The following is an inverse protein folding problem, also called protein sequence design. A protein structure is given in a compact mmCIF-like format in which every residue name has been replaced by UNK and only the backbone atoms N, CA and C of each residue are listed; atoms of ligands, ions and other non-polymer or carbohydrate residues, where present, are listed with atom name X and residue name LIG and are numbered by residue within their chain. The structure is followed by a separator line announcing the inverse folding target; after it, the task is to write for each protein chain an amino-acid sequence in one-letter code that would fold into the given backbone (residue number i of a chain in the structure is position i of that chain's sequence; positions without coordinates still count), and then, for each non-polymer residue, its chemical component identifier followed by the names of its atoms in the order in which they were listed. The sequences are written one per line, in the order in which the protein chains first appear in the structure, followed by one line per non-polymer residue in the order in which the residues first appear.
data_IF_194630279930
#
_entry.id   IF_194630279930
#
_cell.length_a   1.000
_cell.length_b   1.000
_cell.length_c   1.000
_cell.angle_alpha   90.00
_cell.angle_beta   90.00
_cell.angle_gamma   90.00
#
_symmetry.space_group_name_H-M   'P 1'
#
loop_
_entity.id
_entity.type
_entity.pdbx_description
1 polymer ?
#
# COMPACT_ATOMS: atom_id res chain seq x y z
N UNK A 1 8.24 5.05 -25.69
CA UNK A 1 8.57 5.38 -25.73
C UNK A 1 8.52 4.83 -24.50
N UNK A 2 8.76 4.76 -24.53
CA UNK A 2 8.82 4.88 -23.72
C UNK A 2 9.56 4.96 -22.45
N UNK A 3 9.74 4.79 -22.56
CA UNK A 3 10.45 5.82 -21.48
C UNK A 3 9.76 5.80 -20.34
N UNK A 4 8.15 6.17 -20.49
CA UNK A 4 7.83 6.61 -19.21
C UNK A 4 7.49 5.25 -18.38
N UNK A 5 7.32 4.15 -19.29
CA UNK A 5 6.83 3.01 -18.53
C UNK A 5 7.92 2.69 -17.72
N UNK A 6 9.18 3.33 -17.64
CA UNK A 6 10.31 2.92 -16.97
C UNK A 6 10.28 3.01 -15.41
N UNK A 7 9.77 4.80 -15.48
CA UNK A 7 9.81 5.72 -13.97
C UNK A 7 8.71 5.40 -13.44
N UNK A 8 7.57 5.07 -14.09
CA UNK A 8 6.39 5.20 -13.47
C UNK A 8 5.53 4.47 -12.33
N UNK A 9 5.97 4.34 -10.88
CA UNK A 9 5.57 3.77 -9.77
C UNK A 9 4.07 3.90 -9.52
N UNK A 10 3.48 3.13 -9.34
CA UNK A 10 2.28 3.50 -9.24
C UNK A 10 1.72 2.65 -7.37
N UNK A 11 0.96 3.39 -6.80
CA UNK A 11 0.81 3.05 -5.21
C UNK A 11 -0.51 3.39 -5.39
N UNK A 12 -0.99 2.17 -4.45
CA UNK A 12 -2.61 2.47 -4.18
C UNK A 12 -2.38 2.92 -2.76
N UNK A 13 -3.50 3.55 -2.09
CA UNK A 13 -3.69 3.62 -0.69
C UNK A 13 -5.18 3.55 -0.24
N UNK A 14 -5.53 2.41 0.84
CA UNK A 14 -6.91 2.24 0.63
C UNK A 14 -6.46 2.10 2.47
N UNK A 15 -8.14 3.20 2.26
CA UNK A 15 -8.41 3.50 3.74
C UNK A 15 -9.07 3.91 3.81
N UNK A 16 -10.22 3.54 4.84
CA UNK A 16 -11.78 4.35 4.75
C UNK A 16 -11.53 5.92 5.44
N UNK A 17 -10.90 6.19 6.30
CA UNK A 17 -10.50 7.84 6.93
C UNK A 17 -9.76 8.29 5.89
N UNK A 18 -10.67 9.36 4.91
CA UNK A 18 -9.82 9.95 4.58
C UNK A 18 -8.78 10.72 4.78
N UNK A 19 -8.94 11.65 6.14
CA UNK A 19 -7.91 12.05 6.43
C UNK A 19 -6.59 11.24 6.38
N UNK A 20 -6.57 9.80 7.09
CA UNK A 20 -5.33 9.22 6.95
C UNK A 20 -4.82 8.65 5.57
N UNK A 21 -5.69 9.21 4.60
CA UNK A 21 -5.51 8.60 3.42
C UNK A 21 -4.90 9.70 3.10
N UNK A 22 -5.46 10.98 3.03
CA UNK A 22 -4.44 11.76 2.37
C UNK A 22 -3.36 12.36 3.58
N UNK A 23 -2.71 11.78 3.86
CA UNK A 23 -1.90 12.45 4.87
C UNK A 23 -0.91 11.43 4.12
N UNK A 24 -1.37 9.85 4.18
CA UNK A 24 -0.26 8.85 3.25
C UNK A 24 0.17 9.69 2.27
N UNK A 25 -1.27 9.75 1.21
CA UNK A 25 -0.85 10.46 0.14
C UNK A 25 0.15 11.51 -0.30
N UNK A 26 0.30 12.53 0.68
CA UNK A 26 0.37 13.86 0.78
C UNK A 26 2.27 13.46 0.98
N UNK A 27 2.35 12.48 2.15
CA UNK A 27 3.68 11.94 2.26
C UNK A 27 4.83 11.25 1.02
N UNK A 28 3.84 10.58 0.54
CA UNK A 28 4.35 9.94 -0.45
C UNK A 28 4.76 11.05 -1.87
N UNK A 29 3.80 11.63 -1.42
CA UNK A 29 3.76 12.64 -3.02
C UNK A 29 4.95 13.69 -2.83
N UNK A 30 5.47 13.72 -1.80
CA UNK A 30 5.93 15.20 -1.41
C UNK A 30 7.32 14.54 -1.23
N UNK A 31 7.61 13.61 -1.14
CA UNK A 31 9.69 12.39 -1.80
C UNK A 31 9.00 12.20 -2.49
N UNK A 32 7.98 11.57 -3.44
CA UNK A 32 7.98 10.92 -5.13
C UNK A 32 6.70 11.63 -5.84
N UNK A 33 7.07 12.34 -6.06
CA UNK A 33 6.34 13.56 -6.79
C UNK A 33 5.96 12.67 -8.40
N UNK A 34 6.84 12.02 -8.77
CA UNK A 34 6.56 11.58 -10.03
C UNK A 34 5.60 10.38 -9.98
N UNK A 35 5.72 9.70 -8.58
CA UNK A 35 5.03 8.66 -8.64
C UNK A 35 3.30 8.75 -8.86
N UNK A 36 2.23 7.74 -9.25
CA UNK A 36 1.30 7.77 -9.09
C UNK A 36 0.44 7.13 -8.27
N UNK A 37 0.26 7.48 -7.54
CA UNK A 37 -1.09 7.37 -6.52
C UNK A 37 -2.72 7.09 -6.71
N UNK A 38 -2.55 6.21 -6.36
CA UNK A 38 -4.47 6.09 -6.55
C UNK A 38 -4.97 6.00 -5.24
N UNK A 39 -5.70 6.07 -5.13
CA UNK A 39 -6.77 5.43 -3.44
C UNK A 39 -8.21 4.97 -3.53
N UNK A 40 -8.21 4.30 -2.46
CA UNK A 40 -9.47 3.79 -2.53
C UNK A 40 -10.39 3.40 -0.76
N UNK A 41 -11.59 3.36 -0.56
CA UNK A 41 -12.25 3.47 0.93
C UNK A 41 -12.35 2.06 1.22
N UNK A 42 -12.16 0.92 0.74
CA UNK A 42 -12.67 -0.09 0.72
C UNK A 42 -11.95 -1.12 0.01
N UNK A 43 -12.20 -2.37 0.48
CA UNK A 43 -10.90 -3.52 -0.20
C UNK A 43 -11.64 -3.58 -1.37
N UNK A 44 -12.82 -3.78 -1.98
CA UNK A 44 -13.70 -4.19 -3.33
C UNK A 44 -13.02 -3.05 -3.85
N UNK A 45 -12.99 -1.86 -4.35
CA UNK A 45 -12.81 -1.00 -4.40
C UNK A 45 -11.09 -1.46 -5.06
N UNK A 46 -10.60 -1.71 -3.88
CA UNK A 46 -8.99 -1.76 -4.71
C UNK A 46 -8.96 -3.03 -4.98
N UNK A 47 -9.77 -3.99 -5.06
CA UNK A 47 -9.26 -4.97 -6.00
C UNK A 47 -9.66 -5.24 -7.50
N UNK A 48 -10.73 -3.79 -7.45
CA UNK A 48 -11.17 -3.48 -9.05
C UNK A 48 -9.78 -2.29 -9.45
N UNK A 49 -9.36 -1.66 -8.76
CA UNK A 49 -8.16 -0.69 -8.68
C UNK A 49 -7.04 -1.93 -9.50
N UNK A 50 -6.60 -2.66 -8.91
CA UNK A 50 -5.62 -4.17 -9.07
C UNK A 50 -5.63 -4.59 -10.09
N UNK A 51 -7.13 -4.80 -10.35
CA UNK A 51 -7.36 -5.23 -11.82
C UNK A 51 -6.86 -4.67 -13.05
N UNK A 52 -7.42 -3.47 -13.04
CA UNK A 52 -7.83 -2.13 -13.74
C UNK A 52 -6.02 -1.44 -13.91
N UNK A 53 -5.44 -1.31 -13.08
CA UNK A 53 -4.07 -0.56 -13.04
C UNK A 53 -2.82 -1.43 -12.35
N UNK A 54 -3.02 -2.44 -11.61
CA UNK A 54 -1.99 -3.14 -11.31
C UNK A 54 -0.75 -2.18 -10.60
N UNK A 55 -0.79 -1.50 -9.64
CA UNK A 55 -0.33 -0.75 -9.04
C UNK A 55 0.84 -1.72 -8.42
N UNK A 56 2.09 -0.95 -8.42
CA UNK A 56 3.65 -1.66 -7.97
C UNK A 56 3.31 -2.18 -6.42
N UNK A 57 2.31 -1.07 -5.24
CA UNK A 57 2.49 -1.74 -4.07
C UNK A 57 1.56 -0.80 -3.27
N UNK A 58 0.63 -1.67 -2.68
CA UNK A 58 -0.63 -1.24 -2.02
C UNK A 58 -0.51 -0.85 -0.59
N UNK A 59 -1.00 0.27 -0.08
CA UNK A 59 -0.82 0.63 1.46
C UNK A 59 -2.14 0.65 2.03
N UNK A 60 -2.78 -0.67 2.75
CA UNK A 60 -3.79 -1.07 3.52
C UNK A 60 -4.10 -1.05 4.63
N UNK A 61 -5.43 -0.36 4.78
CA UNK A 61 -5.93 -0.86 6.48
C UNK A 61 -6.34 -2.15 6.67
N UNK A 62 -6.22 -2.24 7.97
CA UNK A 62 -6.89 -3.74 8.24
C UNK A 62 -8.30 -3.61 8.05
N UNK A 63 -9.12 -2.77 8.99
CA UNK A 63 -10.32 -2.42 9.45
C UNK A 63 -10.96 -1.56 8.51
N UNK A 64 -11.55 -2.68 7.44
CA UNK A 64 -12.45 -2.08 6.63
C UNK A 64 -13.57 -2.54 6.69
N UNK A 65 -14.53 -1.15 5.91
CA UNK A 65 -15.78 -1.48 5.53
C UNK A 65 -15.82 -3.15 4.57
N UNK A 66 -16.78 -4.33 5.30
CA UNK A 66 -16.90 -5.36 4.57
C UNK A 66 -15.54 -6.09 4.42
N UNK A 67 -15.03 -6.15 3.63
CA UNK A 67 -14.13 -7.16 3.65
C UNK A 67 -12.69 -6.75 4.21
N UNK A 68 -12.14 -7.16 5.41
CA UNK A 68 -11.22 -6.92 5.78
C UNK A 68 -9.68 -6.58 5.39
N UNK A 69 -8.28 -6.04 5.69
CA UNK A 69 -7.43 -5.85 5.24
C UNK A 69 -6.57 -7.31 5.05
N UNK A 70 -6.90 -8.20 5.86
CA UNK A 70 -6.49 -9.49 5.76
C UNK A 70 -6.90 -10.41 5.20
N UNK A 71 -7.91 -10.57 4.52
CA UNK A 71 -8.71 -10.99 3.39
C UNK A 71 -8.07 -10.23 2.03
N UNK A 72 -8.45 -9.02 1.84
CA UNK A 72 -7.67 -8.21 0.44
C UNK A 72 -6.58 -8.40 0.42
N UNK A 73 -5.46 -9.35 1.27
CA UNK A 73 -4.06 -8.94 1.39
C UNK A 73 -4.04 -10.36 0.41
N UNK A 74 -5.22 -11.45 1.12
CA UNK A 74 -5.17 -12.81 0.36
C UNK A 74 -4.97 -12.73 -0.96
N UNK A 75 -6.30 -12.49 -1.27
CA UNK A 75 -6.89 -11.86 -2.89
C UNK A 75 -5.70 -11.45 -3.49
N UNK A 76 -5.63 -10.62 -3.12
CA UNK A 76 -4.35 -9.33 -3.84
C UNK A 76 -2.55 -9.98 -4.33
N UNK A 77 -2.65 -11.39 -3.37
CA UNK A 77 -1.24 -12.16 -3.58
C UNK A 77 -1.62 -13.08 -4.24
N UNK A 78 -2.96 -13.81 -4.19
CA UNK A 78 -3.31 -14.71 -5.48
C UNK A 78 -3.34 -14.68 -6.36
N UNK A 79 -3.90 -13.20 -6.90
CA UNK A 79 -4.30 -12.60 -8.18
C UNK A 79 -3.08 -12.27 -8.89
N UNK A 80 -2.19 -11.26 -8.09
CA UNK A 80 -1.18 -10.42 -8.24
C UNK A 80 0.07 -10.32 -7.54
N UNK A 81 0.79 -11.74 -7.76
CA UNK A 81 1.49 -12.05 -6.18
C UNK A 81 2.78 -11.19 -6.54
N UNK A 82 2.87 -10.18 -7.44
CA UNK A 82 4.38 -9.49 -7.81
C UNK A 82 4.04 -8.21 -6.68
N UNK A 83 2.59 -7.80 -6.65
CA UNK A 83 2.35 -6.71 -5.46
C UNK A 83 2.74 -6.58 -4.24
N UNK A 84 2.94 -5.89 -3.94
CA UNK A 84 4.01 -5.37 -2.42
C UNK A 84 2.99 -5.31 -1.78
N UNK A 85 2.38 -5.58 -0.68
CA UNK A 85 1.39 -5.24 -0.01
C UNK A 85 1.94 -4.47 1.46
N UNK A 86 1.72 -3.42 2.28
CA UNK A 86 2.21 -2.90 3.31
C UNK A 86 1.12 -2.47 4.37
N UNK A 87 0.54 -3.43 5.65
CA UNK A 87 -0.34 -2.93 6.51
C UNK A 87 0.45 -1.86 7.14
N UNK A 88 -1.43 -1.06 6.75
CA UNK A 88 -0.92 0.11 7.83
C UNK A 88 -2.60 0.54 8.99
N UNK A 89 -1.90 0.30 9.78
CA UNK A 89 -2.97 0.03 11.26
C UNK A 89 -2.47 1.18 12.07
N UNK A 90 -4.05 1.15 12.93
CA UNK A 90 -3.97 1.46 14.19
C UNK A 90 -4.12 1.27 15.31
N UNK A 91 -3.75 -0.37 15.33
CA UNK A 91 -3.87 -1.41 16.05
C UNK A 91 -2.43 -2.27 15.60
N UNK A 92 -1.32 -1.85 16.66
CA UNK A 92 -0.09 -2.07 16.63
C UNK A 92 0.41 -3.81 17.28
N UNK A 93 -0.60 -3.96 17.69
CA UNK A 93 -0.75 -5.67 18.81
C UNK A 93 -0.17 -6.87 17.76
N UNK A 94 1.18 -7.78 18.63
CA UNK A 94 1.95 -8.29 17.59
C UNK A 94 0.86 -9.20 17.00
N UNK A 95 -0.42 -9.74 17.45
CA UNK A 95 -1.41 -10.80 16.65
C UNK A 95 -1.80 -10.03 15.21
N UNK A 96 -2.03 -8.98 15.29
CA UNK A 96 -2.14 -8.47 14.02
C UNK A 96 -0.72 -8.18 12.96
N UNK A 97 0.34 -7.88 13.70
CA UNK A 97 1.66 -8.04 12.78
C UNK A 97 1.76 -9.26 11.56
N UNK A 98 1.09 -10.65 13.14
CA UNK A 98 1.77 -11.67 12.31
C UNK A 98 0.57 -12.15 11.46
N UNK A 99 -0.48 -11.60 11.94
CA UNK A 99 -1.75 -12.47 10.81
C UNK A 99 -1.73 -11.28 9.55
N UNK A 100 -1.03 -10.03 9.38
CA UNK A 100 -0.65 -9.65 8.20
C UNK A 100 0.55 -10.06 7.29
N UNK A 101 1.25 -10.61 8.23
CA UNK A 101 2.58 -11.31 7.38
C UNK A 101 2.27 -12.96 6.80
N UNK A 102 1.07 -13.45 8.14
CA UNK A 102 0.51 -14.39 7.10
C UNK A 102 -0.58 -14.76 6.29
N UNK A 103 -0.84 -13.23 5.91
CA UNK A 103 -1.75 -13.08 4.46
C UNK A 103 -0.46 -13.02 3.48
N UNK A 104 0.59 -12.26 3.64
CA UNK A 104 1.04 -12.38 2.47
C UNK A 104 1.85 -10.85 2.29
N UNK A 105 1.13 -10.07 3.56
CA UNK A 105 1.91 -8.35 3.54
C UNK A 105 3.72 -8.56 4.21
N UNK A 106 3.95 -7.77 3.11
CA UNK A 106 5.63 -7.53 3.00
C UNK A 106 5.82 -6.77 4.48
N UNK A 107 5.35 -5.86 5.17
CA UNK A 107 5.64 -5.24 5.89
C UNK A 107 4.20 -4.58 6.93
N UNK A 108 4.15 -4.43 8.20
CA UNK A 108 3.52 -3.61 8.92
C UNK A 108 3.81 -2.28 9.29
N UNK A 109 2.96 -1.15 9.28
CA UNK A 109 3.06 -0.13 9.98
C UNK A 109 2.39 0.71 10.54
N UNK A 110 2.89 1.18 11.81
CA UNK A 110 1.32 1.53 12.62
C UNK A 110 1.17 2.98 12.31
N UNK A 111 0.00 3.30 12.52
CA UNK A 111 -0.73 4.47 11.85
C UNK A 111 0.41 5.97 13.08
N UNK A 112 -0.09 6.96 13.03
CA UNK A 112 0.29 7.89 13.56
C UNK A 112 1.56 8.31 13.60
N UNK A 113 2.69 8.59 14.92
CA UNK A 113 3.56 8.70 14.63
C UNK A 113 4.90 7.84 13.76
N UNK A 114 4.38 6.61 13.60
CA UNK A 114 4.90 5.66 12.69
C UNK A 114 4.37 5.87 11.28
N UNK A 115 3.96 6.95 11.00
CA UNK A 115 3.80 7.07 9.50
C UNK A 115 4.92 7.59 9.07
N UNK A 116 5.89 8.45 9.62
CA UNK A 116 7.12 8.78 9.48
C UNK A 116 8.13 7.90 8.75
N UNK A 117 7.42 6.29 9.34
CA UNK A 117 8.62 5.51 8.66
C UNK A 117 8.01 4.86 7.37
N UNK A 118 7.33 5.33 6.77
CA UNK A 118 6.15 4.84 5.97
C UNK A 118 6.52 4.80 4.65
N UNK A 119 7.55 6.46 4.12
CA UNK A 119 7.67 6.75 2.79
C UNK A 119 9.29 5.47 2.52
N UNK A 120 9.95 6.07 3.65
CA UNK A 120 11.27 4.57 3.51
C UNK A 120 10.91 3.50 3.11
N UNK A 121 9.66 3.09 4.02
CA UNK A 121 9.85 1.39 3.46
C UNK A 121 9.37 1.47 2.25
N UNK A 122 8.26 1.90 2.40
CA UNK A 122 7.90 1.75 1.04
C UNK A 122 9.14 1.75 0.04
N UNK A 123 10.07 2.77 -0.18
CA UNK A 123 11.06 2.66 -1.16
C UNK A 123 11.75 1.47 -0.77
N UNK A 124 12.23 1.37 0.09
CA UNK A 124 12.79 -0.05 0.36
C UNK A 124 12.23 -1.14 -0.41
N UNK A 125 10.68 -1.26 -0.35
CA UNK A 125 10.57 -2.68 -0.68
C UNK A 125 10.35 -2.43 -1.62
N UNK A 126 10.93 -1.53 -2.78
CA UNK A 126 10.39 -1.65 -4.79
C UNK A 126 12.16 -1.42 -5.12
N UNK A 127 12.61 -2.73 -4.80
CA UNK A 127 14.35 -2.42 -5.48
C UNK A 127 14.12 -2.35 -7.00
N UNK A 128 15.29 -1.61 -7.40
CA UNK A 128 15.24 -1.22 -8.49
C UNK A 128 14.09 -0.23 -9.16
N UNK A 129 13.16 0.16 -8.86
CA UNK A 129 12.70 0.93 -8.86
C UNK A 129 12.48 2.49 -8.24
N UNK A 130 13.51 2.14 -6.91
CA UNK A 130 13.52 3.20 -6.37
C UNK A 130 14.67 4.56 -6.86
N UNK A 131 13.93 6.14 -7.30
CA UNK A 131 15.01 6.83 -8.08
C UNK A 131 15.76 6.69 -7.93
N UNK A 132 16.68 6.62 -6.80
CA UNK A 132 18.07 6.53 -5.85
C UNK A 132 18.96 6.03 -5.84
N UNK A 133 18.46 4.83 -7.05
CA UNK A 133 19.16 3.62 -7.90
C UNK A 133 19.81 4.05 -9.06
#
# INVERSE_FOLDING_TARGET
MRSDSVSAITVLVVDDHAGVRQTVMALVSSEYPQWRLLEAECAEDALTLCDAEQPDLIVLDIKLPGMDGFEATRRIKESWPRTVVVMHSSNDMSVYRDASMAAGAAAFVGKGRNSRTLVPLIASLLPGKNPSQ
#
